data_IF_279999685098
#
_entry.id   IF_279999685098
#
_cell.length_a   1.000
_cell.length_b   1.000
_cell.length_c   1.000
_cell.angle_alpha   90.00
_cell.angle_beta   90.00
_cell.angle_gamma   90.00
#
_symmetry.space_group_name_H-M   'P 1'
#
loop_
_entity.id
_entity.type
_entity.pdbx_description
1 polymer ?
#
# COMPACT_ATOMS: atom_id res chain seq x y z
N UNK A 1 -10.64 -22.67 13.47
CA UNK A 1 -10.80 -20.76 12.58
C UNK A 1 -9.60 -21.01 11.92
N UNK A 2 -9.26 -20.41 10.76
CA UNK A 2 -8.18 -19.55 9.96
C UNK A 2 -8.01 -18.50 10.37
N UNK A 3 -6.80 -17.91 11.54
CA UNK A 3 -6.51 -16.64 11.79
C UNK A 3 -6.64 -15.66 10.38
N UNK A 4 -7.56 -15.30 10.45
CA UNK A 4 -7.54 -13.91 9.02
C UNK A 4 -6.01 -13.26 9.36
N UNK A 5 -5.13 -13.40 8.06
CA UNK A 5 -3.91 -12.54 8.25
C UNK A 5 -4.36 -10.89 7.68
N UNK A 6 -3.99 -10.09 8.73
CA UNK A 6 -4.56 -8.40 8.11
C UNK A 6 -3.28 -8.02 7.46
N UNK A 7 -2.67 -7.10 7.04
CA UNK A 7 -1.83 -6.69 5.68
C UNK A 7 -0.79 -5.97 6.37
N UNK A 8 -0.74 -5.85 8.06
CA UNK A 8 0.12 -5.29 9.00
C UNK A 8 0.76 -7.13 9.68
N UNK A 9 0.43 -8.15 9.11
CA UNK A 9 0.93 -9.32 9.62
C UNK A 9 2.06 -9.93 8.66
N UNK A 10 2.14 -9.12 7.24
CA UNK A 10 3.02 -9.31 6.30
C UNK A 10 3.96 -8.21 6.27
N UNK A 11 5.24 -8.82 6.76
CA UNK A 11 6.41 -7.66 6.45
C UNK A 11 6.50 -7.13 4.93
N UNK A 12 6.73 -6.04 5.58
CA UNK A 12 6.76 -5.16 3.82
C UNK A 12 7.62 -5.75 2.74
N UNK A 13 8.93 -6.32 3.22
CA UNK A 13 9.67 -6.84 2.28
C UNK A 13 8.89 -8.37 1.84
N UNK A 14 7.99 -8.90 2.45
CA UNK A 14 7.43 -10.05 2.00
C UNK A 14 6.03 -10.13 1.03
N UNK A 15 5.54 -8.60 1.32
CA UNK A 15 4.24 -8.01 1.04
C UNK A 15 4.19 -8.68 -0.70
N UNK A 16 3.28 -8.75 -1.45
CA UNK A 16 3.57 -9.12 -2.98
C UNK A 16 3.70 -8.36 -3.35
N UNK A 17 3.15 -7.04 -3.40
CA UNK A 17 3.71 -5.67 -3.79
C UNK A 17 3.81 -4.85 -2.93
N UNK A 18 5.48 -5.06 -2.84
CA UNK A 18 6.13 -4.11 -1.77
C UNK A 18 7.34 -2.81 -2.49
N UNK A 19 7.82 -2.16 -1.80
CA UNK A 19 8.63 -0.61 -2.47
C UNK A 19 9.28 -0.97 -4.04
N UNK A 20 9.96 -2.12 -3.46
CA UNK A 20 11.07 -2.60 -4.77
C UNK A 20 10.11 -3.15 -5.56
N UNK A 21 9.07 -3.66 -6.06
CA UNK A 21 8.03 -4.53 -6.69
C UNK A 21 7.38 -3.25 -7.72
N UNK A 22 6.79 -2.36 -6.16
CA UNK A 22 6.47 -1.00 -7.11
C UNK A 22 7.03 -0.32 -8.13
N UNK A 23 8.61 0.01 -7.52
CA UNK A 23 9.41 0.99 -8.39
C UNK A 23 9.65 0.24 -9.26
N UNK A 24 10.44 -0.80 -9.14
CA UNK A 24 10.30 -1.91 -10.72
C UNK A 24 9.19 -1.71 -11.67
N UNK A 25 7.92 -2.12 -11.31
CA UNK A 25 6.50 -2.13 -11.96
C UNK A 25 6.72 -0.57 -12.76
N UNK A 26 6.67 0.26 -12.22
CA UNK A 26 6.11 1.41 -12.39
C UNK A 26 7.53 2.04 -13.22
N UNK A 27 9.05 1.58 -13.01
CA UNK A 27 9.80 1.97 -14.54
C UNK A 27 10.19 1.39 -15.62
N UNK A 28 9.10 -0.08 -15.54
CA UNK A 28 9.14 -1.00 -16.78
C UNK A 28 8.23 -0.38 -17.25
N UNK A 29 6.92 0.02 -17.15
CA UNK A 29 5.39 0.36 -17.58
C UNK A 29 5.60 1.96 -18.38
N UNK A 30 6.56 2.83 -17.33
CA UNK A 30 7.07 4.11 -17.99
C UNK A 30 8.11 4.17 -19.10
N UNK A 31 8.78 2.91 -18.99
CA UNK A 31 9.28 3.00 -20.56
C UNK A 31 8.51 2.24 -21.70
N UNK A 32 8.10 1.44 -21.17
CA UNK A 32 7.13 0.57 -22.42
C UNK A 32 6.33 2.13 -22.93
N UNK A 33 5.90 2.99 -22.26
CA UNK A 33 4.89 3.96 -22.71
C UNK A 33 5.49 4.89 -23.41
N UNK A 34 6.85 5.43 -23.13
CA UNK A 34 7.80 6.06 -23.57
C UNK A 34 8.33 5.52 -24.96
N UNK A 35 8.70 4.05 -24.75
CA UNK A 35 9.06 3.56 -26.64
C UNK A 35 7.60 3.43 -27.29
N UNK A 36 6.39 3.77 -26.85
CA UNK A 36 5.29 3.25 -27.91
C UNK A 36 5.13 4.96 -28.37
N UNK A 37 5.31 5.59 -27.68
CA UNK A 37 5.40 7.18 -28.22
C UNK A 37 6.25 7.58 -29.05
N UNK A 38 7.31 7.19 -28.96
CA UNK A 38 8.48 7.55 -29.57
C UNK A 38 8.33 6.90 -31.03
N UNK A 39 7.18 5.96 -31.56
CA UNK A 39 6.94 5.52 -32.55
C UNK A 39 6.71 6.55 -33.77
N UNK A 40 5.49 7.88 -33.45
CA UNK A 40 5.33 9.01 -33.63
C UNK A 40 4.22 8.58 -34.15
N UNK A 41 3.29 7.46 -34.14
CA UNK A 41 2.28 6.98 -35.38
C UNK A 41 0.90 6.97 -33.75
N UNK A 42 -0.60 7.22 -34.47
CA UNK A 42 -1.33 7.28 -33.94
C UNK A 42 -1.54 6.18 -32.90
N UNK A 43 -1.36 5.01 -33.56
CA UNK A 43 -1.29 3.58 -33.07
C UNK A 43 -0.19 3.43 -32.04
N UNK A 44 1.12 3.77 -31.56
CA UNK A 44 1.75 4.16 -30.47
C UNK A 44 1.19 5.07 -29.76
N UNK A 45 0.58 6.26 -29.75
CA UNK A 45 0.09 6.67 -28.90
C UNK A 45 -0.86 6.42 -28.27
N UNK A 46 -2.53 5.68 -28.95
CA UNK A 46 -2.85 4.98 -28.50
C UNK A 46 -2.60 3.78 -27.46
N UNK A 47 -1.70 2.99 -27.67
CA UNK A 47 -0.56 1.87 -26.96
C UNK A 47 -0.23 2.95 -25.50
N UNK A 48 0.32 3.75 -25.48
CA UNK A 48 1.02 4.57 -24.48
C UNK A 48 -0.12 5.34 -23.70
N UNK A 49 -1.00 5.59 -24.12
CA UNK A 49 -2.42 5.84 -23.39
C UNK A 49 -3.03 4.77 -22.64
N UNK A 50 -2.91 3.27 -23.16
CA UNK A 50 -3.42 2.33 -22.34
C UNK A 50 -2.57 2.03 -21.64
N UNK A 51 -1.00 2.23 -21.62
CA UNK A 51 -0.16 2.00 -20.25
C UNK A 51 0.01 3.22 -19.38
N UNK A 52 -0.40 4.43 -19.27
CA UNK A 52 -0.11 5.30 -18.66
C UNK A 52 -1.53 4.70 -17.67
N UNK A 53 -2.95 4.42 -18.24
CA UNK A 53 -3.58 3.68 -17.62
C UNK A 53 -3.39 2.82 -16.63
N UNK A 54 -2.63 1.79 -17.37
CA UNK A 54 -1.89 0.74 -16.11
C UNK A 54 -1.03 1.01 -14.83
N UNK A 55 -0.27 1.89 -15.66
CA UNK A 55 0.49 3.23 -14.80
C UNK A 55 -0.56 3.55 -13.56
N UNK A 56 -1.85 4.49 -13.34
CA UNK A 56 -2.92 4.77 -12.91
C UNK A 56 -3.67 3.34 -11.70
N UNK A 57 -3.68 2.44 -12.25
CA UNK A 57 -4.30 1.20 -11.53
C UNK A 57 -3.05 0.66 -10.78
N UNK A 58 -1.58 0.76 -11.19
CA UNK A 58 -1.24 0.00 -10.20
C UNK A 58 -0.55 1.30 -9.24
N UNK A 59 -0.68 2.58 -9.40
CA UNK A 59 -0.90 3.48 -8.21
C UNK A 59 -1.75 3.44 -7.22
N UNK A 60 -2.45 3.27 -7.59
CA UNK A 60 -4.13 3.66 -6.94
C UNK A 60 -4.06 2.25 -6.05
N UNK A 61 -3.67 0.77 -6.45
CA UNK A 61 -3.50 -0.45 -5.80
C UNK A 61 -2.46 -0.18 -4.82
N UNK A 62 -1.07 0.22 -5.34
CA UNK A 62 -0.23 0.70 -4.08
C UNK A 62 -0.56 1.86 -2.92
N UNK A 63 -1.60 2.86 -3.47
CA UNK A 63 -2.14 3.40 -2.06
C UNK A 63 -3.04 2.91 -0.97
N UNK A 64 -3.81 2.00 -2.23
CA UNK A 64 -4.79 1.36 -1.22
C UNK A 64 -3.58 0.02 -0.25
N UNK A 65 -2.81 -0.48 -0.52
CA UNK A 65 -1.87 -1.16 0.64
C UNK A 65 -1.67 -0.02 1.18
N UNK A 66 -1.04 0.79 1.12
CA UNK A 66 -0.09 1.85 2.10
C UNK A 66 -1.87 2.08 3.24
N UNK A 67 -2.72 2.68 2.78
CA UNK A 67 -3.59 3.07 3.58
C UNK A 67 -4.59 2.39 4.48
N UNK A 68 -4.42 0.77 3.98
CA UNK A 68 -4.46 -0.13 4.85
C UNK A 68 -3.71 -0.65 6.23
N UNK A 69 -2.77 -0.38 5.60
CA UNK A 69 -1.29 -0.88 6.65
C UNK A 69 -1.66 0.18 7.91
N UNK A 70 -1.93 1.29 7.30
CA UNK A 70 -1.46 2.95 8.19
C UNK A 70 -3.19 2.71 9.49
N UNK A 71 -3.43 2.09 8.66
CA UNK A 71 -4.81 2.05 9.51
C UNK A 71 -4.66 0.93 10.68
N UNK A 72 -4.54 -0.55 9.77
CA UNK A 72 -4.28 -1.53 11.29
C UNK A 72 -3.02 -0.82 11.93
N UNK A 73 -2.46 -0.01 11.65
CA UNK A 73 -0.88 0.22 12.92
C UNK A 73 -2.01 1.22 13.85
N UNK A 74 -2.45 2.31 13.44
CA UNK A 74 -3.58 3.00 14.28
C UNK A 74 -4.13 2.22 14.96
N UNK A 75 -5.16 1.53 14.15
CA UNK A 75 -5.60 0.47 15.45
C UNK A 75 -5.42 -0.48 16.69
N UNK A 76 -3.59 -0.87 16.09
CA UNK A 76 -3.36 -1.27 17.10
C UNK A 76 -2.53 -0.62 18.30
N UNK A 77 -2.37 0.71 18.03
CA UNK A 77 -1.98 1.92 18.76
C UNK A 77 -2.86 2.44 19.36
N UNK A 78 -4.27 2.87 19.15
CA UNK A 78 -5.18 2.71 20.16
C UNK A 78 -5.66 2.38 21.16
N UNK A 79 -5.32 0.68 20.84
CA UNK A 79 -5.70 -0.47 21.76
C UNK A 79 -4.70 -0.59 22.90
N UNK A 80 -3.56 -0.45 22.64
CA UNK A 80 -2.65 -0.30 23.17
C UNK A 80 -2.55 0.98 24.18
N UNK A 81 -2.85 2.72 24.10
CA UNK A 81 -3.37 3.16 24.84
C UNK A 81 -4.28 3.04 25.89
N UNK A 82 -4.92 2.32 25.26
CA UNK A 82 -6.73 1.80 26.57
C UNK A 82 -6.36 1.46 27.27
N UNK A 83 -5.01 0.18 27.09
CA UNK A 83 -4.93 -1.23 28.09
C UNK A 83 -4.36 -0.38 29.42
N UNK A 84 -3.82 1.02 28.95
CA UNK A 84 -2.35 2.00 29.91
C UNK A 84 -2.98 2.56 30.79
N UNK A 85 -4.59 3.11 30.92
CA UNK A 85 -5.29 3.82 31.47
C UNK A 85 -6.09 3.23 32.61
N UNK A 86 -6.39 2.35 32.89
CA UNK A 86 -7.25 1.20 33.37
C UNK A 86 -6.62 0.89 35.22
N UNK A 87 -5.92 1.51 35.62
CA UNK A 87 -4.79 0.74 36.95
C UNK A 87 -4.35 1.69 37.70
N UNK A 88 -4.81 2.95 38.25
CA UNK A 88 -4.38 3.80 39.53
C UNK A 88 -5.90 4.13 40.07
N UNK A 89 -5.69 4.35 41.38
CA UNK A 89 -6.46 4.45 42.84
C UNK A 89 -8.01 3.74 42.63
N UNK A 90 -8.15 3.34 43.73
CA UNK A 90 -8.87 2.82 44.96
C UNK A 90 -8.50 2.31 46.36
N UNK A 91 -7.30 2.46 46.44
CA UNK A 91 -7.22 2.19 48.28
C UNK A 91 -6.56 3.52 48.97
N UNK A 92 -7.50 3.96 49.91
CA UNK A 92 -6.87 4.38 51.29
C UNK A 92 -8.20 5.04 51.35
N UNK A 93 -8.80 4.77 52.27
CA UNK A 93 -8.86 5.83 53.63
C UNK A 93 -10.10 5.10 54.83
N UNK A 94 -9.28 4.58 55.54
CA UNK A 94 -10.13 4.52 57.30
C UNK A 94 -9.29 5.50 58.02
#
# INVERSE_FOLDING_TARGET
MRKMRKFSDIPTADFPMNDKTYYRLRAEIGSISARFLNLGTRDGADVAKKMEAVFGALDDAWQAIRRIEAREEQAMAASVNHSLGGCIESEISQ
#
